data_IF_566174759667
#
_entry.id   IF_566174759667
#
_cell.length_a   1.000
_cell.length_b   1.000
_cell.length_c   1.000
_cell.angle_alpha   90.00
_cell.angle_beta   90.00
_cell.angle_gamma   90.00
#
_symmetry.space_group_name_H-M   'P 1'
#
loop_
_entity.id
_entity.type
_entity.pdbx_description
1 polymer ?
#
# COMPACT_ATOMS: atom_id res chain seq x y z
N UNK A 1 2.76 24.76 21.63
CA UNK A 1 3.11 24.27 20.76
C UNK A 1 1.88 23.49 19.92
N UNK A 2 1.37 24.69 18.60
CA UNK A 2 0.13 23.69 17.79
C UNK A 2 0.79 22.95 17.45
N UNK A 3 0.37 21.49 17.48
CA UNK A 3 0.47 20.60 16.29
C UNK A 3 -0.79 20.77 15.34
N UNK A 4 -0.19 21.25 13.98
CA UNK A 4 -0.91 21.19 12.82
C UNK A 4 -1.87 20.15 13.03
N UNK A 5 -3.15 20.45 12.91
CA UNK A 5 -3.96 18.97 12.42
C UNK A 5 -3.50 18.31 11.46
N UNK A 6 -3.26 16.95 11.49
CA UNK A 6 -2.46 15.99 11.07
C UNK A 6 -3.17 16.09 8.85
N UNK A 7 -4.32 16.70 9.04
CA UNK A 7 -4.46 16.82 8.01
C UNK A 7 -4.19 17.75 6.97
N UNK A 8 -3.27 18.90 7.61
CA UNK A 8 -2.62 19.79 7.05
C UNK A 8 -1.24 19.33 6.59
N UNK A 9 -0.63 18.20 7.28
CA UNK A 9 0.00 17.59 6.87
C UNK A 9 0.54 16.96 5.96
N UNK A 10 -0.36 16.42 5.78
CA UNK A 10 -0.41 14.99 4.06
C UNK A 10 -1.74 15.77 3.38
N UNK A 11 -0.87 15.67 1.54
CA UNK A 11 -1.87 15.38 0.73
C UNK A 11 -2.72 14.44 0.48
N UNK A 12 -2.93 13.56 1.99
CA UNK A 12 -3.46 12.11 1.47
C UNK A 12 -5.55 12.69 1.18
N UNK A 13 -5.70 11.70 -0.26
CA UNK A 13 -7.42 11.72 -0.26
C UNK A 13 -8.17 11.21 1.14
N UNK A 14 -8.88 11.27 1.01
CA UNK A 14 -10.10 10.79 2.34
C UNK A 14 -10.34 9.19 2.34
N UNK A 15 -10.06 8.28 1.45
CA UNK A 15 -10.18 7.28 1.08
C UNK A 15 -8.74 6.62 1.65
N UNK A 16 -7.53 7.39 0.51
CA UNK A 16 -6.15 6.94 1.31
C UNK A 16 -6.13 6.93 2.78
N UNK A 17 -6.51 7.86 3.40
CA UNK A 17 -6.68 8.65 4.62
C UNK A 17 -7.20 7.33 5.78
N UNK A 18 -8.42 7.07 5.17
CA UNK A 18 -9.45 5.59 5.89
C UNK A 18 -8.43 4.28 5.96
N UNK A 19 -8.00 3.67 4.73
CA UNK A 19 -7.24 2.73 4.67
C UNK A 19 -5.76 2.35 5.33
N UNK A 20 -5.32 3.61 5.61
CA UNK A 20 -4.36 3.91 6.62
C UNK A 20 -4.41 3.56 8.14
N UNK A 21 -5.85 4.44 8.34
CA UNK A 21 -5.50 4.43 10.20
C UNK A 21 -6.36 2.88 10.37
N UNK A 22 -6.44 1.60 9.51
CA UNK A 22 -7.43 0.89 10.23
C UNK A 22 -5.96 -0.11 11.10
N UNK A 23 -4.83 -0.12 10.22
CA UNK A 23 -3.61 -0.47 10.19
C UNK A 23 -2.41 0.66 11.35
N UNK A 24 -2.88 1.47 11.48
CA UNK A 24 -1.62 2.33 12.01
C UNK A 24 -2.60 2.96 12.96
N UNK A 25 -1.68 3.43 14.38
CA UNK A 25 -2.03 4.86 15.30
C UNK A 25 -1.82 5.98 14.65
N UNK A 26 -2.40 6.91 15.25
CA UNK A 26 -2.02 8.05 14.88
C UNK A 26 -0.52 8.35 14.79
N UNK A 27 0.11 8.08 15.84
CA UNK A 27 1.32 8.47 15.87
C UNK A 27 2.12 7.95 14.58
N UNK A 28 1.93 6.57 14.30
CA UNK A 28 2.38 6.00 13.29
C UNK A 28 1.97 6.49 12.09
N UNK A 29 0.81 7.22 11.97
CA UNK A 29 0.40 7.82 10.57
C UNK A 29 0.68 9.14 10.82
N UNK A 30 1.57 9.34 11.70
CA UNK A 30 2.11 11.11 12.05
C UNK A 30 3.26 10.57 11.78
N UNK A 31 4.07 8.88 11.54
CA UNK A 31 5.51 8.92 10.95
C UNK A 31 5.54 8.87 9.55
N UNK A 32 5.29 9.68 8.88
CA UNK A 32 4.86 9.67 7.58
C UNK A 32 5.44 8.93 6.44
N UNK A 33 4.75 8.19 6.26
CA UNK A 33 5.35 7.15 4.52
C UNK A 33 6.09 8.95 3.71
N UNK A 34 7.05 8.32 2.65
CA UNK A 34 7.61 9.05 1.92
C UNK A 34 6.71 9.73 0.96
N UNK A 35 6.72 10.75 0.29
CA UNK A 35 6.00 10.78 -0.87
C UNK A 35 5.98 9.78 -2.01
N UNK A 36 6.72 8.95 -2.31
CA UNK A 36 7.07 7.81 -3.20
C UNK A 36 5.70 6.73 -2.36
N UNK A 37 5.91 6.42 -1.63
CA UNK A 37 5.04 5.31 -1.22
C UNK A 37 3.59 6.13 -0.92
N UNK A 38 3.44 7.04 -0.75
CA UNK A 38 2.25 7.82 -0.58
C UNK A 38 1.08 7.82 -2.01
N UNK A 39 2.52 7.65 -3.47
CA UNK A 39 1.66 7.89 -4.95
C UNK A 39 1.43 6.15 -4.83
N UNK A 40 2.52 5.63 -4.67
CA UNK A 40 2.37 4.22 -4.83
C UNK A 40 1.21 3.67 -3.73
N UNK A 41 0.80 4.22 -2.63
CA UNK A 41 -0.68 3.89 -2.60
C UNK A 41 -2.06 4.26 -2.85
N UNK A 42 -1.73 5.36 -3.39
CA UNK A 42 -3.08 6.30 -4.58
C UNK A 42 -2.81 5.16 -5.62
N UNK A 43 -1.63 4.96 -6.35
CA UNK A 43 -2.44 4.03 -7.16
C UNK A 43 -2.67 2.98 -7.06
N UNK A 44 -2.64 2.35 -6.16
CA UNK A 44 -3.05 1.04 -5.67
C UNK A 44 -4.42 0.93 -5.34
N UNK A 45 -4.84 2.09 -4.72
CA UNK A 45 -6.23 2.36 -4.35
C UNK A 45 -7.15 2.94 -5.36
N UNK A 46 -6.66 3.27 -6.23
CA UNK A 46 -7.12 3.51 -7.87
C UNK A 46 -6.88 2.61 -8.57
N UNK A 47 -6.83 1.19 -8.47
CA UNK A 47 -6.70 0.30 -9.13
C UNK A 47 -8.76 -0.10 -9.21
N UNK A 48 -9.06 -0.63 -10.47
CA UNK A 48 -10.39 -1.43 -10.23
C UNK A 48 -10.71 -2.10 -9.00
N UNK A 49 -11.53 -2.36 -8.26
CA UNK A 49 -11.98 -3.50 -7.89
C UNK A 49 -11.10 -3.60 -6.54
N UNK A 50 -9.56 -2.81 -6.06
CA UNK A 50 -9.78 -2.56 -5.29
C UNK A 50 -10.02 -3.16 -3.68
N UNK A 51 -9.69 -3.61 -3.35
CA UNK A 51 -10.25 -4.56 -1.84
C UNK A 51 -9.10 -4.44 -0.78
N UNK A 52 -9.46 -4.34 0.71
CA UNK A 52 -9.00 -4.51 1.66
C UNK A 52 -8.35 -5.83 1.95
N UNK A 53 -6.63 -5.88 2.05
CA UNK A 53 -6.56 -7.15 2.47
C UNK A 53 -5.95 -7.58 4.01
N UNK A 54 -6.39 -8.48 4.70
CA UNK A 54 -6.29 -8.87 6.17
C UNK A 54 -4.55 -9.06 6.16
N UNK A 55 -4.13 -7.98 7.24
CA UNK A 55 -2.60 -8.38 7.65
C UNK A 55 -1.96 -9.58 8.19
N UNK A 56 -2.88 -10.81 7.76
CA UNK A 56 -2.14 -11.82 8.57
C UNK A 56 -1.73 -12.45 6.94
N UNK A 57 -1.43 -12.24 5.60
CA UNK A 57 -1.42 -12.66 4.35
C UNK A 57 -0.26 -11.53 4.22
N UNK A 58 -0.20 -10.60 4.78
CA UNK A 58 1.19 -10.03 5.07
C UNK A 58 2.54 -10.61 5.03
N UNK A 59 2.45 -11.47 6.07
CA UNK A 59 3.45 -12.51 6.78
C UNK A 59 3.96 -13.71 5.75
N UNK A 60 2.60 -14.29 4.90
CA UNK A 60 2.84 -14.88 3.98
C UNK A 60 3.42 -14.54 2.30
N UNK A 61 3.62 -13.12 2.44
CA UNK A 61 3.82 -12.37 1.33
C UNK A 61 5.52 -12.68 0.87
N UNK A 62 6.15 -12.63 0.01
CA UNK A 62 7.30 -12.76 -0.64
C UNK A 62 7.30 -10.95 -1.59
N UNK A 63 9.14 -10.92 -1.34
CA UNK A 63 8.89 -9.26 -1.89
C UNK A 63 8.92 -9.47 -3.22
N UNK A 64 8.93 -8.21 -4.28
CA UNK A 64 8.73 -8.63 -5.92
C UNK A 64 9.46 -8.09 -6.43
N UNK A 65 9.40 -6.58 -5.48
CA UNK A 65 10.68 -5.64 -5.52
C UNK A 65 10.37 -4.59 -4.39
N UNK A 66 12.01 -3.59 -3.96
CA UNK A 66 12.03 -2.26 -3.62
C UNK A 66 12.22 -1.44 -4.28
N UNK A 67 11.27 0.16 -3.49
CA UNK A 67 10.78 1.20 -4.38
C UNK A 67 12.16 2.27 -3.54
N UNK A 68 12.17 3.00 -4.34
CA UNK A 68 13.59 4.24 -4.45
C UNK A 68 13.62 4.48 -2.06
N UNK A 69 12.29 4.76 -2.18
CA UNK A 69 12.67 5.25 -0.27
C UNK A 69 13.00 3.99 0.72
N UNK A 70 13.13 3.03 0.26
CA UNK A 70 13.42 1.52 0.59
C UNK A 70 12.28 0.56 0.96
N UNK A 71 10.95 1.35 0.75
CA UNK A 71 9.17 0.40 0.62
C UNK A 71 9.56 -0.76 -0.09
N UNK A 72 9.27 -1.92 1.00
CA UNK A 72 9.32 -2.95 -0.38
C UNK A 72 7.66 -3.59 -0.67
N UNK A 73 7.37 -3.66 -2.32
CA UNK A 73 6.46 -3.90 -2.56
C UNK A 73 6.65 -5.94 -2.90
N UNK A 74 5.24 -6.15 -1.77
CA UNK A 74 5.14 -7.52 -1.59
C UNK A 74 3.97 -8.46 -2.37
N UNK A 75 3.85 -9.74 -3.21
CA UNK A 75 2.79 -10.34 -3.84
C UNK A 75 2.77 -11.24 -2.60
N UNK A 76 1.53 -11.95 -2.13
CA UNK A 76 0.92 -13.44 -2.09
C UNK A 76 0.01 -13.43 -3.23
N UNK A 77 0.06 -14.68 -3.10
CA UNK A 77 -1.13 -15.44 -4.25
C UNK A 77 -1.86 -16.43 -3.31
N UNK A 78 -2.88 -16.15 -2.73
CA UNK A 78 -3.86 -17.39 -1.82
C UNK A 78 -3.77 -18.63 -2.71
N UNK A 79 -5.00 -19.56 -1.85
CA UNK A 79 -5.19 -20.81 -2.68
C UNK A 79 -5.99 -20.94 -3.46
N UNK A 80 -6.35 -19.49 -4.01
CA UNK A 80 -7.66 -19.58 -5.13
C UNK A 80 -7.56 -18.64 -5.82
N UNK A 81 -6.09 -19.00 -6.10
CA UNK A 81 -5.03 -17.75 -7.01
C UNK A 81 -5.75 -16.12 -7.26
N UNK A 82 -6.26 -15.61 -5.83
CA UNK A 82 -5.88 -14.33 -6.03
C UNK A 82 -4.37 -13.64 -5.71
N UNK A 83 -4.75 -12.74 -6.41
CA UNK A 83 -3.32 -11.52 -6.20
C UNK A 83 -3.57 -10.96 -4.81
N UNK A 84 -3.17 -10.82 -3.93
CA UNK A 84 -2.77 -10.00 -2.64
C UNK A 84 -1.60 -8.99 -2.91
N UNK A 85 -1.39 -7.89 -2.83
CA UNK A 85 -0.31 -6.89 -2.73
C UNK A 85 -0.12 -6.24 -1.77
N UNK A 86 1.36 -6.33 -0.91
CA UNK A 86 1.31 -5.37 0.53
C UNK A 86 2.00 -4.09 -0.21
N UNK A 87 2.43 -3.57 0.58
CA UNK A 87 3.82 -2.36 0.94
C UNK A 87 4.57 -2.50 2.45
N UNK A 88 5.44 -2.54 2.60
CA UNK A 88 6.36 -2.95 3.91
C UNK A 88 7.35 -2.01 3.86
N UNK A 89 7.36 -1.22 5.19
CA UNK A 89 8.57 0.25 5.31
C UNK A 89 9.77 -0.76 5.71
N UNK A 90 10.83 0.20 5.81
CA UNK A 90 12.13 -0.69 5.95
C UNK A 90 12.86 -1.25 7.06
N UNK A 91 11.60 -1.58 8.44
CA UNK A 91 11.60 -2.68 9.23
C UNK A 91 10.65 -3.33 9.21
N UNK A 92 9.76 -3.59 7.78
CA UNK A 92 9.15 -4.58 7.31
C UNK A 92 7.47 -4.69 8.42
N UNK A 93 7.28 -3.56 8.89
CA UNK A 93 5.75 -3.06 8.91
C UNK A 93 4.95 -3.14 8.07
N UNK A 94 4.03 -3.64 7.69
CA UNK A 94 2.47 -3.46 6.64
C UNK A 94 2.41 -1.84 6.92
N UNK A 95 2.50 -1.83 6.25
CA UNK A 95 1.47 0.02 5.06
C UNK A 95 0.51 -0.03 5.04
N UNK A 96 0.63 -1.17 3.80
CA UNK A 96 -0.70 -1.11 2.83
C UNK A 96 -0.85 -3.14 2.63
N UNK A 97 -2.10 -3.13 2.58
CA UNK A 97 -2.65 -4.39 1.73
C UNK A 97 -3.66 -4.27 1.39
N UNK A 98 -3.71 -5.17 0.00
CA UNK A 98 -4.91 -5.07 -0.98
C UNK A 98 -5.02 -6.26 -1.80
N UNK A 99 -6.36 -6.06 -2.95
CA UNK A 99 -6.41 -7.36 -3.51
C UNK A 99 -7.47 -7.04 -3.96
N UNK A 100 -7.49 -7.73 -5.36
CA UNK A 100 -8.81 -7.98 -6.34
C UNK A 100 -9.03 -8.73 -6.92
N UNK A 101 -10.46 -9.19 -7.21
CA UNK A 101 -10.81 -10.53 -7.82
C UNK A 101 -10.51 -10.63 -8.91
N UNK A 102 -10.75 -11.98 -9.61
CA UNK A 102 -10.11 -12.02 -10.88
C UNK A 102 -10.51 -11.40 -12.18
N UNK A 103 -10.90 -10.64 -12.03
CA UNK A 103 -11.99 -9.97 -13.25
C UNK A 103 -11.41 -8.29 -13.06
N UNK A 104 -10.23 -8.34 -12.71
CA UNK A 104 -9.52 -6.70 -12.51
C UNK A 104 -7.67 -7.37 -12.15
N UNK A 105 -7.70 -8.75 -12.07
CA UNK A 105 -6.01 -9.51 -12.44
C UNK A 105 -5.16 -8.48 -13.28
N UNK A 106 -5.79 -8.39 -14.52
CA UNK A 106 -5.08 -7.42 -15.46
C UNK A 106 -4.73 -6.19 -14.69
N UNK A 107 -5.76 -5.44 -14.54
CA UNK A 107 -5.58 -4.17 -13.91
C UNK A 107 -4.66 -4.00 -12.47
N UNK A 108 -4.71 -4.74 -11.78
CA UNK A 108 -3.29 -4.87 -10.67
C UNK A 108 -2.16 -5.11 -11.54
N UNK A 109 -2.31 -6.17 -12.26
CA UNK A 109 -0.73 -6.20 -13.30
C UNK A 109 -0.12 -4.97 -13.64
N UNK A 110 -1.33 -4.17 -14.30
CA UNK A 110 -0.68 -3.17 -15.14
C UNK A 110 0.01 -1.90 -13.55
N UNK A 111 -0.90 -2.00 -12.75
CA UNK A 111 -0.25 -1.15 -11.95
C UNK A 111 0.95 -1.47 -11.32
N UNK A 112 1.39 -2.72 -10.92
CA UNK A 112 2.17 -3.41 -10.56
C UNK A 112 3.20 -2.89 -11.35
N UNK A 113 3.46 -3.02 -12.57
CA UNK A 113 4.20 -2.89 -13.77
C UNK A 113 4.65 -1.11 -13.55
N UNK A 114 3.55 -0.26 -13.74
CA UNK A 114 3.51 1.16 -13.92
C UNK A 114 4.47 1.52 -12.64
N UNK A 115 3.71 1.05 -11.22
CA UNK A 115 4.83 1.36 -9.96
C UNK A 115 6.49 0.56 -10.18
N UNK A 116 6.56 -0.13 -10.60
CA UNK A 116 7.75 -0.68 -10.44
C UNK A 116 8.66 0.13 -11.33
N UNK A 117 8.07 0.76 -12.54
CA UNK A 117 8.62 1.30 -13.61
C UNK A 117 9.06 2.58 -13.02
N UNK A 118 8.02 3.48 -12.66
CA UNK A 118 8.19 4.82 -11.99
C UNK A 118 9.05 4.78 -10.77
N UNK A 119 8.91 4.02 -9.98
CA UNK A 119 9.05 4.49 -8.22
C UNK A 119 10.20 3.30 -7.63
N UNK A 120 10.82 2.05 -8.30
CA UNK A 120 12.05 1.18 -8.31
C UNK A 120 12.96 1.71 -8.64
#
# INVERSE_FOLDING_TARGET
MLVAPFNEVLNFSQEVFSYWKEWNTEAEAAYHISETTQKVVEILIGTPGMTQAHSRDFRRATPLFTLKDGTTVKLYINPVQVKHIFLGDCTNKMIFGGYVGWIHNENLDEAIDNIKRSYA
#
